data_IF_314352699565
#
_entry.id   IF_314352699565
#
_cell.length_a   1.000
_cell.length_b   1.000
_cell.length_c   1.000
_cell.angle_alpha   90.00
_cell.angle_beta   90.00
_cell.angle_gamma   90.00
#
_symmetry.space_group_name_H-M   'P 1'
#
loop_
_entity.id
_entity.type
_entity.pdbx_description
1 polymer ?
#
# COMPACT_ATOMS: atom_id res chain seq x y z
N UNK A 1 -3.20 -10.34 -7.57
CA UNK A 1 -3.19 -9.40 -6.05
C UNK A 1 -1.75 -8.94 -5.37
N UNK A 2 -1.36 -8.11 -5.06
CA UNK A 2 -0.35 -8.05 -4.18
C UNK A 2 -0.18 -8.12 -2.80
N UNK A 3 0.85 -8.82 -2.15
CA UNK A 3 0.67 -8.72 -0.80
C UNK A 3 1.49 -9.17 -0.36
N UNK A 4 2.92 -8.83 -1.19
CA UNK A 4 4.35 -8.48 -1.05
C UNK A 4 4.92 -7.74 -1.70
N UNK A 5 5.98 -6.69 -0.99
CA UNK A 5 6.57 -5.37 -1.54
C UNK A 5 7.77 -5.46 -0.79
N UNK A 6 8.38 -4.68 -1.72
CA UNK A 6 9.86 -3.81 -1.59
C UNK A 6 9.84 -2.78 -1.61
N UNK A 7 10.73 -1.87 -0.80
CA UNK A 7 11.17 -0.74 -0.77
C UNK A 7 12.64 -0.38 -0.02
N UNK A 8 13.77 -0.77 -1.66
CA UNK A 8 15.10 -0.90 -1.09
C UNK A 8 15.94 0.13 -0.91
N UNK A 9 15.28 1.29 -1.54
CA UNK A 9 16.03 2.64 -1.36
C UNK A 9 16.06 3.04 0.07
N UNK A 10 16.92 4.58 -0.47
CA UNK A 10 17.08 5.11 0.92
C UNK A 10 16.09 6.33 1.26
N UNK A 11 16.13 6.50 2.08
CA UNK A 11 15.01 8.12 2.28
C UNK A 11 15.25 8.96 1.49
N UNK A 12 16.43 9.12 1.30
CA UNK A 12 17.21 10.35 0.16
C UNK A 12 16.67 10.44 -1.30
N UNK A 13 17.30 8.67 -1.08
CA UNK A 13 16.45 8.69 -2.67
C UNK A 13 15.43 8.77 -3.04
N UNK A 14 14.28 8.39 -1.97
CA UNK A 14 12.90 8.35 -2.52
C UNK A 14 12.54 10.07 -2.77
N UNK A 15 12.94 11.10 -1.68
CA UNK A 15 13.31 12.05 -1.68
C UNK A 15 13.42 13.28 -3.24
N UNK A 16 14.53 12.28 -3.37
CA UNK A 16 15.21 13.14 -4.93
C UNK A 16 14.46 12.81 -5.95
N UNK A 17 13.94 11.48 -5.46
CA UNK A 17 13.15 10.54 -6.85
C UNK A 17 11.41 10.98 -7.23
N UNK A 18 11.40 12.12 -5.92
CA UNK A 18 9.83 12.62 -6.30
C UNK A 18 9.83 14.04 -6.28
N UNK A 19 10.60 14.47 -5.85
CA UNK A 19 11.07 15.93 -5.26
C UNK A 19 10.09 16.15 -4.17
N UNK A 20 10.26 15.43 -3.46
CA UNK A 20 9.46 15.63 -1.80
C UNK A 20 9.79 15.78 -0.68
N UNK A 21 9.36 16.34 0.14
CA UNK A 21 10.05 16.01 1.77
C UNK A 21 10.30 14.80 2.71
N UNK A 22 11.16 14.01 3.30
CA UNK A 22 11.08 12.91 3.54
C UNK A 22 11.32 13.18 5.44
N UNK A 23 10.11 13.03 6.25
CA UNK A 23 10.34 13.24 6.94
C UNK A 23 11.15 11.93 7.65
N UNK A 24 11.30 11.99 8.51
CA UNK A 24 13.04 11.26 8.77
C UNK A 24 12.86 9.56 9.98
N UNK A 25 11.16 9.55 10.13
CA UNK A 25 10.31 8.41 10.54
C UNK A 25 9.37 7.88 9.61
N UNK A 26 9.70 8.35 8.30
CA UNK A 26 8.68 8.00 7.30
C UNK A 26 9.12 6.57 6.28
N UNK A 27 10.51 6.65 6.42
CA UNK A 27 11.01 5.18 5.67
C UNK A 27 12.18 4.60 6.63
N UNK A 28 12.42 3.75 6.54
CA UNK A 28 13.33 2.20 6.45
C UNK A 28 13.75 1.69 5.06
N UNK A 29 14.67 1.59 4.66
CA UNK A 29 14.67 0.32 3.26
C UNK A 29 14.35 -1.05 4.20
N UNK A 30 13.28 -1.47 2.64
CA UNK A 30 12.81 -2.58 3.42
C UNK A 30 12.24 -3.53 2.42
N UNK A 31 13.33 -4.69 2.39
CA UNK A 31 14.17 -5.94 1.34
C UNK A 31 12.65 -6.88 1.21
N UNK A 32 11.75 -6.96 1.89
CA UNK A 32 10.33 -7.95 1.83
C UNK A 32 9.37 -7.42 3.05
N UNK A 33 8.27 -7.09 2.78
CA UNK A 33 6.86 -6.84 3.40
C UNK A 33 5.89 -7.59 2.99
N UNK A 34 5.01 -8.37 4.15
CA UNK A 34 4.09 -8.96 4.08
C UNK A 34 2.48 -7.81 4.21
N UNK A 35 1.22 -7.70 3.54
CA UNK A 35 0.34 -6.54 3.95
C UNK A 35 -0.49 -7.36 5.66
N UNK A 36 -0.29 -8.71 5.39
CA UNK A 36 -0.78 -9.11 6.82
C UNK A 36 -0.45 -8.87 8.13
N UNK A 37 0.72 -8.55 8.16
CA UNK A 37 1.22 -7.66 9.21
C UNK A 37 0.75 -5.70 9.33
N UNK A 38 0.38 -5.85 8.68
CA UNK A 38 -0.16 -3.73 8.39
C UNK A 38 0.77 -3.30 8.20
N UNK A 39 1.71 -3.21 7.78
CA UNK A 39 2.74 -2.59 7.94
C UNK A 39 3.01 -1.18 7.50
N UNK A 40 3.29 0.05 8.13
CA UNK A 40 3.11 1.35 7.50
C UNK A 40 4.54 1.69 6.54
N UNK A 41 4.34 2.91 5.73
CA UNK A 41 4.80 2.78 4.48
C UNK A 41 4.78 4.37 3.92
N UNK A 42 5.75 4.80 3.37
CA UNK A 42 6.32 5.58 3.28
C UNK A 42 4.85 5.58 1.56
N UNK A 43 3.97 7.13 1.46
CA UNK A 43 3.03 7.36 0.55
C UNK A 43 2.95 8.62 0.24
N UNK A 44 2.60 9.29 -0.96
CA UNK A 44 1.68 10.48 -1.24
C UNK A 44 0.88 10.79 -1.66
N UNK A 45 0.18 11.53 -0.74
CA UNK A 45 -0.92 11.87 -0.81
C UNK A 45 -1.74 12.79 -1.83
N UNK A 46 -3.18 12.58 -2.58
CA UNK A 46 -3.51 13.38 -3.71
C UNK A 46 -3.09 15.19 -2.28
N UNK A 47 -3.85 14.61 -1.61
CA UNK A 47 -3.78 16.30 -0.57
C UNK A 47 -2.62 17.12 0.00
N UNK A 48 -1.34 15.64 -0.07
CA UNK A 48 0.13 16.61 0.48
C UNK A 48 0.91 16.02 -0.40
N UNK A 49 0.85 16.32 -2.05
CA UNK A 49 1.94 15.60 -2.59
C UNK A 49 3.16 16.01 -3.15
N UNK A 50 3.72 16.88 -2.01
CA UNK A 50 4.88 17.24 -1.90
C UNK A 50 5.44 17.00 -0.26
N UNK A 51 4.92 15.76 0.24
CA UNK A 51 5.65 15.18 2.02
C UNK A 51 5.34 14.02 1.91
N UNK A 52 6.09 13.05 2.21
CA UNK A 52 5.76 12.25 2.30
C UNK A 52 4.79 11.85 3.87
N UNK A 53 4.02 10.62 3.88
CA UNK A 53 3.58 10.31 5.01
C UNK A 53 3.57 9.11 5.54
N UNK A 54 3.72 8.37 6.49
CA UNK A 54 3.87 6.91 7.01
C UNK A 54 2.58 6.53 7.27
N UNK A 55 1.93 5.78 6.19
CA UNK A 55 0.26 5.05 6.34
C UNK A 55 0.47 3.66 6.60
N UNK A 56 -0.75 3.10 7.24
CA UNK A 56 -0.74 1.72 7.29
C UNK A 56 -1.12 1.31 6.16
N UNK A 57 -0.82 -0.16 5.51
CA UNK A 57 -1.41 -0.40 4.85
C UNK A 57 -2.52 -1.53 4.99
N UNK A 58 -3.78 -1.22 4.40
CA UNK A 58 -5.20 -1.47 4.40
C UNK A 58 -6.13 -0.84 4.58
N UNK A 59 -6.93 -0.33 3.95
CA UNK A 59 -7.92 0.70 3.85
C UNK A 59 -9.26 0.76 4.63
N UNK A 60 -9.18 1.49 5.97
CA UNK A 60 -10.23 1.59 7.28
C UNK A 60 -11.19 2.60 7.17
N UNK A 61 -11.92 2.17 6.52
CA UNK A 61 -13.52 2.72 5.79
C UNK A 61 -14.10 3.44 7.19
N UNK A 62 -14.82 4.83 7.10
CA UNK A 62 -15.13 5.45 8.42
C UNK A 62 -15.91 5.26 9.00
N UNK A 63 -16.96 3.94 8.85
CA UNK A 63 -18.05 2.58 9.09
C UNK A 63 -17.28 2.12 10.01
N UNK A 64 -16.24 1.31 10.06
CA UNK A 64 -15.44 0.55 10.73
C UNK A 64 -15.65 0.82 12.18
N UNK A 65 -16.25 -0.20 12.58
CA UNK A 65 -16.26 0.34 14.91
C UNK A 65 -15.11 -0.23 15.00
N UNK A 66 -14.57 0.22 16.20
CA UNK A 66 -13.93 0.46 17.06
C UNK A 66 -13.37 -1.44 17.60
N UNK A 67 -12.11 -1.48 17.87
CA UNK A 67 -11.57 -2.83 18.13
C UNK A 67 -11.39 -3.89 16.95
N UNK A 68 -11.96 -3.60 15.73
CA UNK A 68 -12.28 -4.23 14.31
C UNK A 68 -11.24 -3.28 13.34
N UNK A 69 -10.66 -3.10 13.83
CA UNK A 69 -10.05 -2.01 12.60
C UNK A 69 -8.79 -3.77 11.78
N UNK A 70 -8.19 -4.47 12.88
CA UNK A 70 -7.10 -4.68 12.30
C UNK A 70 -7.98 -6.18 11.52
N UNK A 71 -9.06 -6.25 11.61
CA UNK A 71 -9.94 -7.53 10.63
C UNK A 71 -10.20 -6.63 9.72
N UNK A 72 -10.34 -5.55 9.31
CA UNK A 72 -11.06 -4.89 8.69
C UNK A 72 -9.92 -4.50 7.61
N UNK A 73 -8.73 -3.78 7.94
CA UNK A 73 -7.34 -3.77 7.19
C UNK A 73 -7.03 -4.96 6.57
N UNK A 74 -6.70 -6.43 6.73
CA UNK A 74 -6.62 -7.50 6.82
C UNK A 74 -7.32 -7.77 5.09
N UNK A 75 -9.02 -7.39 5.08
CA UNK A 75 -9.51 -7.57 3.84
C UNK A 75 -9.53 -6.67 3.29
N UNK A 76 -8.82 -5.32 3.19
CA UNK A 76 -8.39 -4.20 2.48
C UNK A 76 -7.28 -4.07 1.56
N UNK A 77 -6.40 -5.10 1.84
CA UNK A 77 -4.91 -4.73 1.56
C UNK A 77 -4.92 -4.55 -0.01
N UNK A 78 -5.83 -5.06 -0.79
CA UNK A 78 -6.25 -5.14 -2.28
C UNK A 78 -7.39 -4.12 -2.73
N UNK A 79 -7.64 -3.48 -3.73
CA UNK A 79 -8.28 -3.27 -4.15
C UNK A 79 -8.70 -3.39 -5.76
N UNK A 80 -9.55 -4.14 -6.58
CA UNK A 80 -9.80 -3.89 -7.71
C UNK A 80 -10.75 -2.91 -8.41
N UNK A 81 -9.97 -2.56 -9.51
CA UNK A 81 -10.68 -1.20 -10.46
C UNK A 81 -11.94 -1.48 -11.11
N UNK A 82 -12.20 -3.16 -10.82
CA UNK A 82 -13.80 -3.08 -11.36
C UNK A 82 -15.14 -2.94 -10.92
N UNK A 83 -14.39 -2.93 -9.29
CA UNK A 83 -15.58 -2.96 -8.57
C UNK A 83 -15.44 -2.01 -7.42
N UNK A 84 -14.25 -1.49 -7.72
CA UNK A 84 -13.34 -0.40 -6.42
C UNK A 84 -14.50 1.08 -6.08
N UNK A 85 -15.57 1.21 -7.41
CA UNK A 85 -16.53 2.27 -6.90
C UNK A 85 -18.10 1.68 -6.43
N UNK A 86 -18.01 0.50 -6.41
CA UNK A 86 -19.45 -0.29 -5.79
C UNK A 86 -19.09 -0.96 -4.72
N UNK A 87 -17.86 -1.51 -4.04
CA UNK A 87 -17.41 -2.48 -2.95
C UNK A 87 -17.97 -1.13 -1.79
N UNK A 88 -18.52 -1.69 -1.08
CA UNK A 88 -18.87 -0.44 0.58
C UNK A 88 -17.62 -0.36 1.26
N UNK A 89 -16.62 -0.99 1.31
CA UNK A 89 -15.16 -1.26 1.88
C UNK A 89 -14.35 0.30 1.08
N UNK A 90 -14.70 0.11 -0.03
CA UNK A 90 -13.61 1.72 -0.99
C UNK A 90 -14.34 2.25 -1.58
N UNK A 91 -15.55 2.23 -1.87
CA UNK A 91 -16.70 3.36 -2.75
C UNK A 91 -16.66 4.57 -2.15
N UNK A 92 -16.30 4.45 -0.24
CA UNK A 92 -16.41 5.88 -0.06
C UNK A 92 -15.65 6.93 -0.21
N UNK A 93 -14.16 6.37 -0.22
CA UNK A 93 -12.99 6.88 -0.76
C UNK A 93 -12.54 7.36 -2.44
N UNK A 94 -13.33 6.24 -3.25
CA UNK A 94 -12.91 6.08 -4.82
C UNK A 94 -13.86 7.37 -4.88
N UNK A 95 -15.00 7.52 -4.78
CA UNK A 95 -15.94 8.52 -4.87
C UNK A 95 -15.18 10.16 -4.76
N UNK A 96 -15.02 9.92 -3.44
CA UNK A 96 -14.42 11.07 -3.29
C UNK A 96 -12.89 11.71 -3.39
N UNK A 97 -12.45 11.18 -4.32
CA UNK A 97 -11.35 11.39 -4.96
C UNK A 97 -9.97 10.79 -4.41
N UNK A 98 -10.40 10.45 -2.65
CA UNK A 98 -9.07 10.23 -1.99
C UNK A 98 -7.78 9.01 -3.07
N UNK A 99 -6.61 9.68 -2.74
CA UNK A 99 -5.89 9.13 -4.00
C UNK A 99 -4.04 8.94 -3.65
N UNK A 100 -3.40 7.85 -3.63
CA UNK A 100 -2.08 8.29 -3.13
C UNK A 100 -1.49 7.41 -4.04
N UNK A 101 0.43 8.01 -4.39
CA UNK A 101 1.13 7.12 -4.61
C UNK A 101 1.94 6.33 -3.75
N UNK A 102 2.27 5.24 -3.85
CA UNK A 102 3.10 4.08 -3.10
C UNK A 102 4.19 3.96 -3.91
N UNK A 103 5.29 4.41 -3.29
CA UNK A 103 6.37 3.55 -3.73
C UNK A 103 7.10 2.06 -3.44
N UNK A 104 6.70 1.85 -4.57
CA UNK A 104 7.66 0.38 -4.05
C UNK A 104 8.78 0.26 -5.22
N UNK A 105 9.95 -0.75 -4.84
CA UNK A 105 11.45 -0.99 -5.90
C UNK A 105 10.81 -2.49 -6.31
N UNK A 106 9.93 -3.12 -5.75
CA UNK A 106 9.47 -4.79 -6.29
C UNK A 106 8.06 -5.07 -5.52
N UNK A 107 7.42 -6.13 -6.34
CA UNK A 107 6.29 -6.89 -5.50
C UNK A 107 7.15 -8.29 -5.78
N UNK A 108 6.24 -9.28 -5.04
CA UNK A 108 6.27 -10.69 -5.07
C UNK A 108 5.41 -11.37 -5.30
N UNK A 109 4.79 -12.05 -6.32
CA UNK A 109 3.67 -13.16 -6.95
C UNK A 109 3.74 -14.29 -7.56
N UNK A 110 3.15 -15.14 -6.98
CA UNK A 110 3.32 -16.30 -7.47
C UNK A 110 2.62 -16.42 -9.03
N UNK A 111 3.87 -16.80 -9.60
CA UNK A 111 4.00 -17.21 -11.40
C UNK A 111 3.13 -18.50 -11.89
N UNK A 112 2.34 -18.54 -12.35
CA UNK A 112 1.26 -20.00 -12.82
C UNK A 112 2.48 -20.80 -13.65
N UNK A 113 3.98 -20.04 -14.22
CA UNK A 113 5.40 -20.80 -15.16
C UNK A 113 5.90 -21.50 -14.17
N UNK A 114 6.29 -20.44 -12.88
CA UNK A 114 7.18 -21.35 -11.74
C UNK A 114 6.15 -22.89 -11.62
N UNK A 115 4.62 -22.33 -11.24
CA UNK A 115 4.03 -23.38 -10.77
C UNK A 115 4.00 -24.69 -11.81
N UNK A 116 4.13 -24.51 -13.15
CA UNK A 116 4.33 -25.23 -14.19
C UNK A 116 5.85 -26.07 -14.16
N UNK A 117 6.59 -25.66 -13.56
CA UNK A 117 8.14 -25.74 -13.92
C UNK A 117 8.12 -26.81 -12.95
N UNK A 118 7.68 -26.83 -11.46
CA UNK A 118 7.89 -27.75 -9.88
C UNK A 118 6.98 -28.95 -10.89
N UNK A 119 5.83 -28.68 -11.01
CA UNK A 119 5.05 -30.11 -11.55
C UNK A 119 5.13 -30.92 -12.89
N UNK A 120 6.86 -30.32 -13.79
CA UNK A 120 7.13 -30.86 -14.37
C UNK A 120 8.79 -31.46 -14.11
#
# INVERSE_FOLDING_TARGET
>A
MCYHKSLTVTADELAASYDALMPESAHLPVYHATGFILPHWPILSRQQPQVFEAMQWGLLPRWTRGGEESEMQARTLNARQETIFEKPAFRGAAQSGQRCVIPVTGFFEWSAAAVVHEGG
#
